data_IF_191043585903
#
_entry.id   IF_191043585903
#
_cell.length_a   1.000
_cell.length_b   1.000
_cell.length_c   1.000
_cell.angle_alpha   90.00
_cell.angle_beta   90.00
_cell.angle_gamma   90.00
#
_symmetry.space_group_name_H-M   'P 1'
#
loop_
_entity.id
_entity.type
_entity.pdbx_description
1 polymer ?
#
# COMPACT_ATOMS: atom_id res chain seq x y z
N UNK A 1 6.52 24.87 -51.32
CA UNK A 1 8.00 24.84 -50.44
C UNK A 1 6.82 24.60 -48.91
N UNK A 2 7.36 23.15 -48.71
CA UNK A 2 6.69 21.78 -47.97
C UNK A 2 6.98 22.69 -46.49
N UNK A 3 6.04 22.51 -45.69
CA UNK A 3 5.44 22.29 -44.05
C UNK A 3 6.33 21.31 -43.13
N UNK A 4 7.43 21.89 -42.12
CA UNK A 4 8.26 21.46 -41.71
C UNK A 4 8.15 21.58 -39.98
N UNK A 5 6.25 20.90 -39.81
CA UNK A 5 6.11 21.41 -38.16
C UNK A 5 6.97 20.11 -37.19
N UNK A 6 8.37 20.57 -36.71
CA UNK A 6 8.43 19.95 -35.57
C UNK A 6 8.44 19.39 -34.38
N UNK A 7 6.85 19.00 -34.12
CA UNK A 7 6.73 18.96 -32.85
C UNK A 7 7.46 18.49 -32.08
N UNK A 8 8.35 18.95 -31.08
CA UNK A 8 9.07 18.20 -30.35
C UNK A 8 8.03 17.66 -29.20
N UNK A 9 7.87 16.84 -28.61
CA UNK A 9 6.85 16.36 -28.00
C UNK A 9 7.59 16.27 -26.29
N UNK A 10 7.63 17.20 -25.24
CA UNK A 10 8.22 17.28 -24.54
C UNK A 10 7.55 16.54 -23.46
N UNK A 11 8.57 15.57 -23.37
CA UNK A 11 8.06 14.49 -21.85
C UNK A 11 7.74 14.89 -20.68
N UNK A 12 6.86 15.41 -20.62
CA UNK A 12 6.50 15.54 -19.70
C UNK A 12 7.55 14.74 -18.06
N UNK A 13 8.64 15.26 -17.64
CA UNK A 13 9.02 14.38 -16.50
C UNK A 13 8.42 14.84 -15.64
N UNK A 14 7.40 13.89 -15.29
CA UNK A 14 6.69 14.10 -13.67
C UNK A 14 7.07 13.81 -13.29
N UNK A 15 7.81 15.29 -11.82
CA UNK A 15 8.48 15.02 -10.64
C UNK A 15 8.22 13.69 -9.72
N UNK A 16 9.12 12.96 -9.63
CA UNK A 16 8.98 11.05 -9.02
C UNK A 16 8.74 12.06 -7.53
N UNK A 17 8.15 12.40 -6.84
CA UNK A 17 7.55 12.85 -5.76
C UNK A 17 7.86 11.98 -5.08
N UNK A 18 8.81 12.21 -4.23
CA UNK A 18 9.53 11.10 -3.38
C UNK A 18 8.33 11.26 -1.77
N UNK A 19 7.91 10.39 -1.83
CA UNK A 19 6.88 10.38 -0.27
C UNK A 19 7.39 10.43 0.96
N UNK A 20 7.77 10.94 1.92
CA UNK A 20 8.01 10.65 3.50
C UNK A 20 7.31 9.43 3.80
N UNK A 21 7.76 8.80 5.01
CA UNK A 21 7.37 7.38 5.52
C UNK A 21 5.63 7.83 6.20
N UNK A 22 5.04 9.37 6.68
CA UNK A 22 4.00 9.76 6.77
C UNK A 22 3.17 9.55 5.58
N UNK A 23 3.36 9.78 4.79
CA UNK A 23 2.48 9.82 3.50
C UNK A 23 2.36 8.33 2.71
N UNK A 24 3.44 8.12 2.98
CA UNK A 24 3.51 6.51 2.89
C UNK A 24 2.49 5.60 3.08
N UNK A 25 2.42 5.95 4.50
CA UNK A 25 1.54 5.57 5.56
C UNK A 25 0.23 5.83 5.50
N UNK A 26 0.00 6.96 5.29
CA UNK A 26 -1.38 7.66 4.37
C UNK A 26 -2.04 6.77 3.66
N UNK A 27 -1.42 6.59 2.89
CA UNK A 27 -1.86 5.82 1.59
C UNK A 27 -1.86 4.36 1.82
N UNK A 28 -1.04 3.76 2.40
CA UNK A 28 -1.37 2.38 3.08
C UNK A 28 -2.82 2.28 3.93
N UNK A 29 -3.00 3.24 4.84
CA UNK A 29 -3.82 3.12 5.19
C UNK A 29 -5.25 3.79 3.99
N UNK A 30 -5.34 4.20 3.67
CA UNK A 30 -6.58 4.28 2.55
C UNK A 30 -6.49 3.17 1.85
N UNK A 31 -5.75 2.33 0.99
CA UNK A 31 -5.88 0.95 0.72
C UNK A 31 -6.59 0.20 1.17
N UNK A 32 -5.50 -0.08 2.67
CA UNK A 32 -6.06 -1.76 3.27
C UNK A 32 -7.19 -0.50 4.40
N UNK A 33 -6.83 -0.03 5.01
CA UNK A 33 -7.92 0.72 5.99
C UNK A 33 -7.84 -0.63 6.92
N UNK A 34 -7.00 -0.80 7.33
CA UNK A 34 -7.38 -1.67 9.09
C UNK A 34 -7.66 0.01 9.90
N UNK A 35 -8.05 -0.85 10.92
CA UNK A 35 -8.35 0.09 11.86
C UNK A 35 -7.16 0.66 12.37
N UNK A 36 -7.35 1.49 13.98
CA UNK A 36 -6.18 1.96 14.86
C UNK A 36 -5.78 1.24 15.12
N UNK A 37 -6.82 0.33 15.95
CA UNK A 37 -5.81 -0.88 16.60
C UNK A 37 -5.11 -2.30 15.79
N UNK A 38 -6.12 -2.36 15.15
CA UNK A 38 -5.37 -3.47 13.90
C UNK A 38 -3.89 -2.81 13.51
N UNK A 39 -3.74 -1.41 13.14
CA UNK A 39 -2.19 -0.97 13.01
C UNK A 39 -1.69 -1.17 14.05
N UNK A 40 -2.09 -0.60 15.35
CA UNK A 40 -1.28 -0.70 16.54
C UNK A 40 -0.71 -2.02 16.80
N UNK A 41 -1.35 -2.60 16.15
CA UNK A 41 -1.04 -4.00 16.46
C UNK A 41 0.61 -4.91 15.15
N UNK A 42 -0.13 -4.03 13.91
CA UNK A 42 0.53 -4.93 12.66
C UNK A 42 2.32 -3.92 13.35
N UNK A 43 2.36 -2.82 13.69
CA UNK A 43 3.34 -2.02 14.14
C UNK A 43 3.97 -2.15 15.45
N UNK A 44 3.29 -2.66 16.06
CA UNK A 44 3.45 -3.17 17.62
C UNK A 44 3.90 -2.13 18.30
N UNK A 45 3.08 -0.66 18.20
CA UNK A 45 3.39 0.09 19.06
C UNK A 45 1.35 0.82 19.41
N UNK A 46 1.47 1.47 20.21
CA UNK A 46 0.14 1.93 20.35
C UNK A 46 -0.83 2.78 19.68
N UNK A 47 -1.85 2.89 19.78
CA UNK A 47 -3.21 3.50 19.29
C UNK A 47 -2.48 5.30 18.65
N UNK A 48 -2.01 5.53 19.81
CA UNK A 48 -1.95 6.57 20.02
C UNK A 48 -0.81 7.42 18.64
N UNK A 49 0.20 6.57 18.56
CA UNK A 49 1.46 6.51 17.99
C UNK A 49 0.99 6.50 16.63
N UNK A 50 -0.28 5.73 15.80
CA UNK A 50 -0.44 5.57 14.56
C UNK A 50 -1.53 6.89 14.44
N UNK A 51 -1.89 7.76 15.42
CA UNK A 51 -2.64 8.64 14.86
C UNK A 51 -2.11 9.90 15.07
N UNK A 52 -0.44 9.71 15.48
CA UNK A 52 0.55 10.71 15.54
C UNK A 52 1.01 10.71 14.12
N UNK A 53 0.94 9.66 13.52
CA UNK A 53 1.83 9.42 12.18
C UNK A 53 0.73 9.49 11.12
N UNK A 54 -0.20 9.34 11.04
CA UNK A 54 -1.24 9.90 9.92
C UNK A 54 -2.05 11.39 10.12
N UNK A 55 -1.69 12.39 11.36
CA UNK A 55 -1.80 13.51 11.70
C UNK A 55 -0.24 13.63 11.26
N UNK A 56 0.64 13.53 10.83
CA UNK A 56 2.40 14.00 10.77
C UNK A 56 3.04 14.52 12.00
N UNK A 57 2.32 14.28 13.07
CA UNK A 57 3.04 15.47 14.14
C UNK A 57 4.27 14.05 14.75
N UNK A 58 4.44 12.89 14.90
CA UNK A 58 5.58 12.28 14.56
C UNK A 58 5.96 11.75 13.22
N UNK A 59 7.03 11.17 13.07
CA UNK A 59 7.45 10.36 11.96
C UNK A 59 7.95 9.01 12.42
N UNK A 60 7.37 7.95 11.45
CA UNK A 60 8.00 6.63 11.63
C UNK A 60 9.80 6.55 11.93
N UNK A 61 9.94 5.56 12.71
CA UNK A 61 11.72 5.49 12.92
C UNK A 61 11.94 3.71 12.96
N UNK A 62 13.09 3.73 12.51
CA UNK A 62 13.74 2.32 12.82
C UNK A 62 12.89 1.31 11.72
N UNK A 63 12.89 0.59 12.47
CA UNK A 63 11.85 -0.57 11.76
C UNK A 63 10.95 -0.52 11.29
N UNK A 64 10.10 0.17 11.98
CA UNK A 64 7.97 0.66 11.33
C UNK A 64 8.74 1.39 9.94
N UNK A 65 9.82 2.52 9.83
CA UNK A 65 9.92 2.97 9.00
C UNK A 65 9.89 2.51 7.72
N UNK A 66 10.84 1.05 7.93
CA UNK A 66 11.35 0.48 6.83
C UNK A 66 10.13 -0.43 6.33
N UNK A 67 9.26 -1.30 7.53
CA UNK A 67 8.04 -1.74 7.07
C UNK A 67 7.35 -0.87 6.56
N UNK A 68 6.86 0.00 6.77
CA UNK A 68 5.86 1.07 6.04
C UNK A 68 6.82 1.49 4.37
N UNK A 69 8.01 1.40 4.45
CA UNK A 69 8.55 1.40 3.29
C UNK A 69 8.29 0.31 1.94
N UNK A 70 8.59 -1.09 2.90
CA UNK A 70 8.49 -2.66 1.77
C UNK A 70 6.59 -2.60 1.85
N UNK A 71 5.59 -2.44 2.58
CA UNK A 71 4.72 -2.41 2.22
C UNK A 71 4.26 -1.19 1.17
N UNK A 72 4.67 -0.41 1.05
CA UNK A 72 4.35 0.81 -0.23
C UNK A 72 5.17 0.56 -1.36
N UNK A 73 6.19 -0.14 -1.19
CA UNK A 73 6.77 -1.13 -2.20
C UNK A 73 6.25 -1.88 -3.39
N UNK A 74 5.15 -2.96 -2.44
CA UNK A 74 4.23 -3.44 -2.87
C UNK A 74 3.40 -3.49 -3.53
N UNK A 75 2.73 -1.64 -2.62
CA UNK A 75 1.45 -1.04 -3.44
C UNK A 75 2.16 -0.51 -4.57
N UNK A 76 3.15 0.04 -4.70
CA UNK A 76 3.80 1.36 -6.12
C UNK A 76 3.68 -0.41 -7.09
N UNK A 77 4.10 -1.35 -6.88
CA UNK A 77 4.05 -2.80 -8.13
C UNK A 77 2.41 -2.49 -8.94
N UNK A 78 1.38 -2.22 -8.24
CA UNK A 78 -0.21 -2.20 -8.72
C UNK A 78 -0.60 -1.27 -9.02
N UNK A 79 -0.94 -1.21 -10.55
CA UNK A 79 -1.20 0.07 -11.26
C UNK A 79 -2.36 0.93 -11.31
N UNK A 80 -3.35 -0.07 -10.70
CA UNK A 80 -4.51 0.50 -10.50
C UNK A 80 -5.27 0.52 -8.82
N UNK A 81 -4.32 0.87 -7.67
CA UNK A 81 -4.58 1.20 -6.35
C UNK A 81 -5.65 2.59 -6.20
N UNK A 82 -6.69 2.26 -6.85
CA UNK A 82 -7.87 3.65 -6.57
C UNK A 82 -8.72 3.33 -5.26
N UNK A 83 -9.33 2.24 -5.20
CA UNK A 83 -10.44 1.43 -4.62
C UNK A 83 -9.60 0.95 -3.03
N UNK A 84 -10.22 1.23 -2.01
CA UNK A 84 -10.07 0.76 -1.04
C UNK A 84 -10.21 -1.18 -0.93
N UNK A 85 -8.96 -1.95 -0.86
CA UNK A 85 -9.41 -3.42 -0.40
C UNK A 85 -10.61 -3.80 0.57
N UNK A 86 -11.65 -4.43 -0.27
CA UNK A 86 -12.59 -4.95 0.85
C UNK A 86 -11.94 -5.77 1.67
N UNK A 87 -12.53 -5.57 2.94
CA UNK A 87 -12.12 -5.93 4.57
C UNK A 87 -12.26 -7.81 4.45
N UNK A 88 -13.10 -8.20 3.81
CA UNK A 88 -13.15 -9.47 3.91
C UNK A 88 -11.85 -9.93 3.12
N UNK A 89 -11.34 -9.43 2.17
CA UNK A 89 -10.27 -9.88 1.65
C UNK A 89 -9.16 -9.65 2.66
N UNK A 90 -8.84 -9.39 3.36
CA UNK A 90 -7.96 -8.47 4.21
C UNK A 90 -7.55 -9.62 5.23
N UNK A 91 -8.63 -10.25 5.50
CA UNK A 91 -9.19 -11.36 6.94
C UNK A 91 -8.88 -12.54 5.80
N UNK A 92 -9.01 -12.86 4.72
CA UNK A 92 -9.16 -14.18 4.35
C UNK A 92 -8.06 -14.67 4.29
N UNK A 93 -8.06 -16.34 4.62
CA UNK A 93 -6.73 -17.08 4.17
C UNK A 93 -6.01 -16.96 3.13
N UNK A 94 -5.02 -16.56 3.08
CA UNK A 94 -4.11 -16.73 1.77
C UNK A 94 -3.51 -18.00 1.90
N UNK A 95 -3.66 -19.13 0.71
CA UNK A 95 -3.81 -20.38 1.34
C UNK A 95 -2.31 -20.76 0.65
N UNK A 96 -1.78 -20.02 -0.04
CA UNK A 96 -0.12 -20.27 -0.11
C UNK A 96 0.78 -20.30 1.14
N UNK A 97 0.43 -19.49 1.95
CA UNK A 97 0.81 -18.87 3.36
C UNK A 97 0.24 -19.59 4.20
N UNK A 98 -0.84 -19.98 4.44
CA UNK A 98 -2.22 -19.96 5.56
C UNK A 98 -2.11 -19.04 6.55
N UNK A 99 -2.41 -17.63 5.90
CA UNK A 99 -1.99 -16.69 6.33
C UNK A 99 -2.92 -15.84 5.81
N UNK A 100 -3.53 -14.42 6.88
CA UNK A 100 -4.39 -13.77 6.10
C UNK A 100 -3.44 -12.63 6.23
N UNK A 101 -3.65 -11.44 5.15
CA UNK A 101 -2.72 -10.23 5.13
C UNK A 101 -2.07 -9.54 5.98
N UNK A 102 -3.03 -9.63 7.11
CA UNK A 102 -2.86 -8.44 8.46
C UNK A 102 -2.14 -9.42 9.34
N UNK A 103 -2.41 -10.89 9.42
CA UNK A 103 -1.21 -11.82 9.57
C UNK A 103 0.28 -11.68 9.60
N UNK A 104 0.25 -11.32 8.13
CA UNK A 104 1.66 -11.94 7.39
C UNK A 104 2.31 -9.96 7.72
N UNK A 105 1.51 -8.97 7.48
CA UNK A 105 1.95 -7.73 8.07
C UNK A 105 1.68 -7.74 9.62
N UNK A 106 1.32 -8.69 10.24
CA UNK A 106 1.81 -8.19 11.90
C UNK A 106 3.19 -8.96 12.36
N UNK A 107 2.99 -10.22 11.54
CA UNK A 107 4.34 -11.20 11.79
C UNK A 107 5.60 -10.76 11.58
N UNK A 108 5.57 -10.47 10.00
CA UNK A 108 6.71 -10.37 9.24
C UNK A 108 7.83 -8.28 9.43
N UNK A 109 8.98 -9.06 9.73
CA UNK A 109 9.14 -7.24 9.61
C UNK A 109 10.06 -7.14 7.78
N UNK A 110 10.44 -8.44 7.23
CA UNK A 110 10.70 -8.27 5.89
C UNK A 110 9.99 -8.91 5.04
N UNK A 111 8.52 -8.69 4.51
CA UNK A 111 7.52 -9.22 3.85
C UNK A 111 7.89 -9.80 2.42
N UNK A 112 8.72 -9.09 1.29
CA UNK A 112 9.38 -9.14 0.33
C UNK A 112 10.26 -10.37 0.74
N UNK A 113 11.29 -10.53 0.98
CA UNK A 113 11.84 -11.76 1.71
C UNK A 113 11.11 -13.10 2.18
N UNK A 114 10.30 -13.00 3.25
CA UNK A 114 9.90 -13.98 3.41
C UNK A 114 8.09 -14.63 3.43
N UNK A 115 8.08 -13.82 2.05
CA UNK A 115 6.16 -13.89 0.91
C UNK A 115 6.66 -13.51 -0.37
N UNK A 116 7.68 -14.25 -0.91
CA UNK A 116 7.82 -14.39 -2.20
C UNK A 116 6.55 -14.35 -3.04
N UNK A 117 5.57 -13.20 -3.79
CA UNK A 117 4.39 -13.36 -4.43
C UNK A 117 3.73 -12.29 -3.73
N UNK A 118 3.92 -11.69 -2.24
CA UNK A 118 2.85 -11.26 -2.23
C UNK A 118 2.36 -10.11 -2.77
N UNK A 119 3.11 -9.20 -3.32
CA UNK A 119 2.82 -8.37 -4.48
C UNK A 119 1.67 -8.99 -5.32
N UNK A 120 1.31 -9.84 -5.77
CA UNK A 120 0.51 -10.20 -6.86
C UNK A 120 -0.95 -10.50 -6.10
N UNK A 121 -0.82 -11.38 -4.97
CA UNK A 121 -1.99 -11.38 -3.65
C UNK A 121 -2.45 -10.22 -3.35
N UNK A 122 -1.82 -9.17 -3.48
CA UNK A 122 -2.22 -7.95 -2.93
C UNK A 122 -2.85 -6.71 -4.04
N UNK A 123 -2.37 -6.93 -5.36
CA UNK A 123 -2.73 -6.58 -6.77
C UNK A 123 -4.19 -7.37 -6.93
N UNK A 124 -4.23 -8.77 -6.89
CA UNK A 124 -5.29 -9.67 -7.29
C UNK A 124 -6.52 -8.89 -5.96
N UNK A 125 -6.01 -9.11 -4.54
CA UNK A 125 -7.33 -8.37 -4.31
C UNK A 125 -7.52 -6.74 -4.17
N UNK A 126 -6.67 -6.10 -4.78
CA UNK A 126 -7.15 -5.00 -5.11
C UNK A 126 -8.41 -5.05 -6.44
N UNK A 127 -7.76 -5.64 -7.49
CA UNK A 127 -8.37 -5.80 -8.90
C UNK A 127 -10.01 -6.57 -8.28
N UNK A 128 -10.19 -7.58 -7.78
CA UNK A 128 -11.01 -8.13 -7.27
C UNK A 128 -12.09 -7.42 -6.56
N UNK A 129 -11.43 -5.98 -5.88
CA UNK A 129 -12.30 -5.17 -5.12
C UNK A 129 -12.97 -4.29 -6.00
N UNK A 130 -12.25 -3.93 -6.80
CA UNK A 130 -12.35 -2.98 -8.10
C UNK A 130 -13.94 -3.71 -8.91
N UNK A 131 -13.67 -4.98 -9.50
CA UNK A 131 -14.57 -5.26 -9.88
C UNK A 131 -15.87 -5.91 -9.84
N UNK A 132 -15.87 -6.10 -8.53
CA UNK A 132 -17.21 -6.02 -7.26
C UNK A 132 -18.06 -4.88 -7.39
N UNK A 133 -17.59 -4.32 -7.58
CA UNK A 133 -17.96 -2.58 -7.21
C UNK A 133 -18.75 -2.34 -8.50
N UNK A 134 -17.79 -2.66 -9.38
CA UNK A 134 -18.20 -1.98 -10.84
C UNK A 134 -19.67 -3.10 -11.35
N UNK A 135 -19.55 -4.39 -10.76
CA UNK A 135 -20.74 -5.31 -10.78
C UNK A 135 -22.25 -4.50 -9.60
N UNK A 136 -21.76 -4.11 -8.98
CA UNK A 136 -23.11 -3.60 -8.09
C UNK A 136 -23.31 -1.98 -8.10
N UNK A 137 -22.64 -1.09 -9.21
CA UNK A 137 -23.40 -0.19 -10.20
C UNK A 137 -23.91 -0.31 -11.10
#
# INVERSE_FOLDING_TARGET
SGYVVEDELQQETIPVVLKNYNEQFAEIDRIFGFNKTEWAKIFGVSRVTIYDWLSQKTTPQGSNANKIGDIYKLLESVPEKKDRVAQTYLNQNISKYNKSLKEIFSESQNIEEEYQGIGEVIAFMILQTAKRKERLN
#
